data_IF_549784219834
#
_entry.id   IF_549784219834
#
_cell.length_a   1.000
_cell.length_b   1.000
_cell.length_c   1.000
_cell.angle_alpha   90.00
_cell.angle_beta   90.00
_cell.angle_gamma   90.00
#
_symmetry.space_group_name_H-M   'P 1'
#
loop_
_entity.id
_entity.type
_entity.pdbx_description
1 polymer ?
#
# COMPACT_ATOMS: atom_id res chain seq x y z
N UNK A 1 -11.23 -10.72 -1.33
CA UNK A 1 -10.11 -11.09 -1.01
C UNK A 1 -9.97 -10.61 0.28
N UNK A 2 -9.33 -11.39 1.17
CA UNK A 2 -9.11 -10.99 2.78
C UNK A 2 -8.32 -9.86 3.11
N UNK A 3 -8.99 -9.24 3.71
CA UNK A 3 -7.46 -7.88 4.12
C UNK A 3 -6.50 -8.01 5.08
N UNK A 4 -5.90 -7.61 5.06
CA UNK A 4 -4.53 -7.48 6.21
C UNK A 4 -5.18 -6.95 7.49
N UNK A 5 -4.90 -8.01 8.46
CA UNK A 5 -5.27 -7.26 10.03
C UNK A 5 -4.59 -6.07 10.23
N UNK A 6 -3.55 -5.46 9.20
CA UNK A 6 -2.33 -4.39 10.34
C UNK A 6 -2.15 -3.96 9.12
N UNK A 7 -2.06 -2.56 9.14
CA UNK A 7 -1.56 -0.97 8.45
C UNK A 7 -0.08 -1.29 8.28
N UNK A 8 0.10 -0.66 7.40
CA UNK A 8 1.76 -0.55 7.13
C UNK A 8 2.36 0.26 8.20
N UNK A 9 1.67 1.02 8.89
CA UNK A 9 1.88 1.88 10.24
C UNK A 9 2.55 0.76 11.21
N UNK A 10 1.38 -0.13 11.35
CA UNK A 10 1.55 -1.06 12.56
C UNK A 10 2.63 -2.14 12.06
N UNK A 11 3.09 -2.23 10.86
CA UNK A 11 4.08 -3.30 10.63
C UNK A 11 5.18 -3.21 10.84
N UNK A 12 5.18 -1.88 9.85
CA UNK A 12 6.66 -1.03 10.55
C UNK A 12 7.33 -0.70 12.20
N UNK A 13 6.42 -0.82 12.93
CA UNK A 13 6.31 -0.74 14.55
C UNK A 13 6.67 -2.02 15.12
N UNK A 14 5.87 -2.91 14.14
CA UNK A 14 6.47 -4.26 14.85
C UNK A 14 8.02 -5.39 14.32
N UNK A 15 8.46 -4.38 13.59
CA UNK A 15 9.88 -4.28 12.76
C UNK A 15 11.22 -3.89 13.69
N UNK A 16 10.34 -2.54 14.16
CA UNK A 16 11.41 -1.34 15.00
C UNK A 16 11.26 -2.16 16.60
N UNK A 17 10.17 -2.69 17.19
CA UNK A 17 10.36 -3.43 17.82
C UNK A 17 11.28 -4.60 18.07
N UNK A 18 11.61 -5.44 16.59
CA UNK A 18 12.59 -6.53 17.05
C UNK A 18 14.46 -5.58 17.21
N UNK A 19 14.04 -4.37 16.06
CA UNK A 19 15.37 -3.51 15.93
C UNK A 19 15.94 -3.37 17.27
N UNK A 20 14.39 -2.84 18.47
CA UNK A 20 14.65 -2.97 19.62
C UNK A 20 15.27 -3.79 20.48
N UNK A 21 15.27 -5.05 20.49
CA UNK A 21 16.07 -6.48 20.93
C UNK A 21 14.68 -7.49 21.04
N UNK A 22 14.04 -7.04 20.63
CA UNK A 22 12.44 -8.33 21.02
C UNK A 22 12.79 -9.59 20.27
N UNK A 23 12.65 -10.73 20.35
CA UNK A 23 12.94 -11.81 20.01
C UNK A 23 11.54 -11.69 18.72
N UNK A 24 12.18 -12.20 17.72
CA UNK A 24 11.33 -12.78 16.46
C UNK A 24 10.07 -13.75 16.88
N UNK A 25 9.78 -14.40 17.83
CA UNK A 25 9.53 -15.67 17.91
C UNK A 25 8.37 -14.98 19.07
N UNK A 26 8.58 -13.94 20.03
CA UNK A 26 8.21 -13.42 20.90
C UNK A 26 6.81 -12.42 20.30
N UNK A 27 7.54 -11.57 19.45
CA UNK A 27 6.44 -10.51 18.62
C UNK A 27 5.39 -11.38 17.87
N UNK A 28 5.76 -12.55 17.23
CA UNK A 28 4.89 -13.35 16.58
C UNK A 28 4.26 -13.54 17.52
N UNK A 29 4.10 -14.18 18.43
CA UNK A 29 3.35 -14.69 19.26
C UNK A 29 1.97 -13.12 19.99
N UNK A 30 2.84 -12.54 20.35
CA UNK A 30 2.22 -11.08 21.06
C UNK A 30 1.68 -10.65 19.80
N UNK A 31 1.75 -10.39 18.60
CA UNK A 31 0.96 -10.15 17.47
C UNK A 31 -0.29 -10.86 16.78
N UNK A 32 -0.03 -12.00 17.10
CA UNK A 32 -0.84 -13.14 16.52
C UNK A 32 -0.16 -13.32 14.95
N UNK A 33 0.97 -13.52 14.86
CA UNK A 33 1.43 -13.30 13.28
C UNK A 33 2.63 -14.77 13.31
N UNK A 34 2.68 -15.57 12.15
CA UNK A 34 3.72 -16.70 11.66
C UNK A 34 5.41 -15.75 11.98
N UNK A 35 6.06 -16.20 11.67
CA UNK A 35 7.35 -16.46 11.56
C UNK A 35 7.65 -15.72 9.71
N UNK A 36 6.85 -16.37 9.05
CA UNK A 36 7.09 -16.44 7.65
C UNK A 36 6.07 -15.07 7.63
N UNK A 37 5.38 -14.52 7.70
CA UNK A 37 4.42 -13.48 8.16
C UNK A 37 5.79 -12.13 7.98
N UNK A 38 6.59 -12.61 9.83
CA UNK A 38 7.27 -11.46 9.79
C UNK A 38 8.45 -11.28 9.01
N UNK A 39 9.03 -12.72 8.47
CA UNK A 39 10.26 -11.99 7.30
C UNK A 39 9.83 -11.65 6.41
N UNK A 40 8.69 -11.46 5.63
CA UNK A 40 8.24 -11.23 4.51
C UNK A 40 7.75 -10.17 5.00
N UNK A 41 7.41 -9.20 5.97
CA UNK A 41 7.34 -7.78 6.87
C UNK A 41 9.12 -7.09 6.46
N UNK A 42 9.54 -7.85 6.90
CA UNK A 42 10.92 -7.31 6.94
C UNK A 42 11.42 -7.10 5.78
N UNK A 43 11.71 -7.96 4.81
CA UNK A 43 11.82 -8.01 3.46
C UNK A 43 10.94 -6.76 2.65
N UNK A 44 9.82 -6.49 2.81
CA UNK A 44 9.32 -5.09 2.28
C UNK A 44 9.34 -4.06 2.94
N UNK A 45 9.77 -4.12 3.93
CA UNK A 45 9.27 -2.65 4.73
C UNK A 45 10.73 -2.45 5.38
N UNK A 46 11.82 -3.40 5.67
CA UNK A 46 13.00 -2.87 6.47
C UNK A 46 13.50 -1.32 6.22
N UNK A 47 14.04 -0.76 7.17
CA UNK A 47 14.76 0.29 6.70
C UNK A 47 13.28 1.88 6.62
N UNK A 48 12.19 1.48 6.61
CA UNK A 48 11.04 2.28 6.79
C UNK A 48 10.88 2.61 8.16
N UNK A 49 10.41 4.05 7.73
CA UNK A 49 9.68 4.99 9.13
C UNK A 49 8.42 5.00 9.00
N UNK A 50 7.48 5.02 10.15
CA UNK A 50 6.05 5.43 9.53
C UNK A 50 5.78 6.30 8.71
N UNK A 51 6.49 7.28 9.05
CA UNK A 51 6.24 8.25 8.01
C UNK A 51 6.73 8.11 6.54
N UNK A 52 7.53 7.42 6.08
CA UNK A 52 7.11 6.72 4.46
C UNK A 52 6.47 5.81 4.45
N UNK A 53 6.08 4.93 5.02
CA UNK A 53 4.83 4.47 5.40
C UNK A 53 3.56 5.15 4.84
N UNK A 54 3.01 6.07 5.96
CA UNK A 54 1.81 7.45 5.57
C UNK A 54 2.31 7.62 4.12
N UNK A 55 3.33 8.25 3.60
CA UNK A 55 3.93 9.10 2.52
C UNK A 55 3.17 7.98 1.10
N UNK A 56 3.92 6.47 1.16
CA UNK A 56 3.48 5.71 0.23
C UNK A 56 1.88 5.44 0.31
N UNK A 57 1.35 5.61 1.55
CA UNK A 57 0.08 5.18 1.25
C UNK A 57 -0.68 6.02 0.34
N UNK A 58 -0.40 7.63 0.75
CA UNK A 58 -0.76 8.96 0.33
C UNK A 58 -0.43 8.57 -1.37
N UNK A 59 0.80 8.14 -1.66
CA UNK A 59 0.80 8.19 -3.19
C UNK A 59 0.46 7.20 -3.62
N UNK A 60 0.43 6.33 -3.56
CA UNK A 60 -0.54 4.89 -4.14
C UNK A 60 -2.06 5.60 -3.86
N UNK A 61 -2.74 6.29 -3.07
CA UNK A 61 -3.97 6.56 -3.83
C UNK A 61 -4.26 8.07 -4.23
N UNK A 62 -3.06 9.04 -4.33
CA UNK A 62 -3.17 10.05 -5.41
C UNK A 62 -3.05 9.06 -6.68
N UNK A 63 -2.33 8.22 -7.11
CA UNK A 63 -1.83 7.46 -8.20
C UNK A 63 -3.17 6.86 -8.71
N UNK A 64 -3.90 5.85 -7.88
CA UNK A 64 -4.77 5.58 -8.37
C UNK A 64 -6.16 6.91 -8.82
N UNK A 65 -6.16 8.07 -8.34
CA UNK A 65 -7.22 8.72 -8.48
C UNK A 65 -7.19 9.59 -9.80
N UNK A 66 -5.66 9.57 -10.22
CA UNK A 66 -5.16 10.69 -11.19
C UNK A 66 -5.13 9.56 -12.51
N UNK A 67 -5.02 8.09 -12.43
CA UNK A 67 -5.47 6.54 -13.42
C UNK A 67 -6.68 7.02 -13.36
N UNK A 68 -7.81 7.03 -12.56
CA UNK A 68 -9.14 6.95 -12.86
C UNK A 68 -9.39 8.60 -13.44
N UNK A 69 -8.95 9.72 -13.02
CA UNK A 69 -9.27 10.57 -13.77
C UNK A 69 -8.82 10.66 -15.50
N UNK A 70 -7.78 10.32 -15.64
CA UNK A 70 -7.59 9.76 -17.15
C UNK A 70 -8.29 9.28 -17.75
N UNK A 71 -8.29 8.13 -16.95
CA UNK A 71 -9.24 6.92 -17.71
C UNK A 71 -10.59 7.88 -18.08
N UNK A 72 -11.32 8.86 -17.50
CA UNK A 72 -12.81 9.20 -17.70
C UNK A 72 -12.44 10.50 -18.58
N UNK A 73 -11.49 11.28 -18.57
CA UNK A 73 -11.07 11.87 -19.55
C UNK A 73 -10.98 11.54 -21.14
N UNK A 74 -10.57 10.62 -21.45
CA UNK A 74 -10.14 9.29 -22.66
C UNK A 74 -11.78 9.41 -22.84
N UNK A 75 -12.18 8.50 -22.03
CA UNK A 75 -13.39 8.43 -22.64
C UNK A 75 -14.70 9.77 -22.88
N UNK A 76 -14.27 10.58 -22.31
CA UNK A 76 -15.14 11.64 -22.61
C UNK A 76 -14.75 12.27 -23.89
N UNK A 77 -13.27 12.10 -23.87
CA UNK A 77 -12.86 12.78 -25.35
C UNK A 77 -13.42 11.80 -26.64
N UNK A 78 -13.49 10.35 -26.36
CA UNK A 78 -14.02 9.91 -27.41
C UNK A 78 -15.50 9.64 -27.30
N UNK A 79 -16.44 9.94 -26.62
CA UNK A 79 -17.70 9.73 -26.48
C UNK A 79 -18.16 11.45 -27.12
N UNK A 80 -17.18 12.74 -27.38
CA UNK A 80 -17.52 13.80 -27.97
C UNK A 80 -17.38 13.78 -29.18
N UNK A 81 -16.15 12.83 -29.71
CA UNK A 81 -16.16 12.13 -31.30
C UNK A 81 -17.31 11.87 -31.71
N UNK A 82 -17.31 11.00 -30.87
CA UNK A 82 -18.78 9.99 -31.44
C UNK A 82 -20.17 11.11 -31.51
N UNK A 83 -20.37 11.84 -30.53
CA UNK A 83 -21.47 12.98 -30.37
C UNK A 83 -21.15 13.68 -31.57
N UNK A 84 -20.22 14.08 -32.20
CA UNK A 84 -19.56 15.03 -32.95
C UNK A 84 -20.36 14.59 -34.75
N UNK A 85 -19.66 13.02 -34.47
CA UNK A 85 -20.08 12.13 -36.18
C UNK A 85 -19.15 12.31 -36.31
N UNK A 86 -17.88 12.37 -36.14
CA UNK A 86 -16.62 12.84 -36.69
C UNK A 86 -15.43 11.82 -36.38
N UNK A 87 -14.96 11.29 -37.20
CA UNK A 87 -13.44 10.14 -36.99
C UNK A 87 -12.42 11.44 -37.13
N UNK A 88 -11.91 11.68 -35.85
CA UNK A 88 -10.46 13.00 -35.88
C UNK A 88 -9.80 11.87 -35.15
#
# INVERSE_FOLDING_TARGET
MRKSRFTEEQIIGVLKEQQAGLAVSELCRRHGISESTFYNWRSRYSGMEVSDAKRLKALEEENRKLKKLLAESVLDVATLKEALGKNF
#
